data_IF_861870129427
#
_entry.id   IF_861870129427
#
_cell.length_a   1.000
_cell.length_b   1.000
_cell.length_c   1.000
_cell.angle_alpha   90.00
_cell.angle_beta   90.00
_cell.angle_gamma   90.00
#
_symmetry.space_group_name_H-M   'P 1'
#
loop_
_entity.id
_entity.type
_entity.pdbx_description
1 polymer ?
#
# COMPACT_ATOMS: atom_id res chain seq x y z
N UNK A 1 -25.86 18.10 4.28
CA UNK A 1 -25.32 16.91 3.13
C UNK A 1 -24.51 16.23 3.82
N UNK A 2 -24.49 14.53 3.86
CA UNK A 2 -23.02 13.69 4.52
C UNK A 2 -22.78 13.64 3.63
N UNK A 3 -21.21 13.75 3.67
CA UNK A 3 -20.20 13.22 2.67
C UNK A 3 -20.48 11.66 3.03
N UNK A 4 -20.89 11.04 1.17
CA UNK A 4 -21.07 10.02 1.40
C UNK A 4 -19.29 9.32 1.48
N UNK A 5 -19.42 8.50 2.06
CA UNK A 5 -18.24 7.75 2.83
C UNK A 5 -17.54 7.22 1.40
N UNK A 6 -16.30 7.49 0.52
CA UNK A 6 -16.18 6.87 -0.38
C UNK A 6 -15.58 5.72 -0.33
N UNK A 7 -15.50 5.02 -0.89
CA UNK A 7 -14.69 3.68 -0.77
C UNK A 7 -14.05 2.81 -1.39
N UNK A 8 -12.89 2.60 -1.06
CA UNK A 8 -11.32 2.36 -1.54
C UNK A 8 -11.53 0.61 -1.93
N UNK A 9 -11.11 0.52 -3.35
CA UNK A 9 -10.66 -0.66 -3.76
C UNK A 9 -9.29 -1.40 -3.33
N UNK A 10 -9.08 -2.46 -3.36
CA UNK A 10 -7.25 -2.86 -3.08
C UNK A 10 -6.64 -1.68 -4.30
N UNK A 11 -5.47 -1.91 -3.36
CA UNK A 11 -4.08 -1.34 -4.05
C UNK A 11 -3.76 -2.90 -5.40
N UNK A 12 -3.43 -2.18 -6.17
CA UNK A 12 -3.09 -3.43 -7.67
C UNK A 12 -1.56 -2.25 -8.27
N UNK A 13 -0.83 -3.50 -7.67
CA UNK A 13 0.93 -2.90 -8.17
C UNK A 13 1.15 -3.68 -9.80
N UNK A 14 1.48 -2.50 -10.66
CA UNK A 14 1.44 -2.34 -11.81
C UNK A 14 3.05 -2.54 -12.42
N UNK A 15 3.26 -3.98 -12.97
CA UNK A 15 4.57 -4.47 -13.69
C UNK A 15 5.05 -3.31 -14.52
N UNK A 16 4.41 -2.66 -15.37
CA UNK A 16 5.27 -1.54 -16.46
C UNK A 16 5.50 -0.59 -15.77
N UNK A 17 7.09 0.33 -16.12
CA UNK A 17 7.65 1.12 -15.37
C UNK A 17 6.82 2.27 -16.25
N UNK A 18 5.66 2.72 -17.20
CA UNK A 18 5.69 3.53 -17.65
C UNK A 18 4.33 3.13 -18.06
N UNK A 19 3.03 2.83 -16.74
CA UNK A 19 1.59 2.45 -17.61
C UNK A 19 0.36 3.21 -17.69
N UNK A 20 1.04 4.57 -17.77
CA UNK A 20 0.10 5.70 -17.77
C UNK A 20 -1.00 5.59 -19.08
N UNK A 21 0.02 5.17 -20.53
CA UNK A 21 -0.23 4.75 -22.16
C UNK A 21 -1.56 4.10 -22.08
N UNK A 22 -1.82 2.81 -21.05
CA UNK A 22 -2.73 2.00 -20.66
C UNK A 22 -3.60 2.78 -19.71
N UNK A 23 -3.15 3.27 -19.14
CA UNK A 23 -4.74 3.65 -18.06
C UNK A 23 -4.90 4.42 -18.70
N UNK A 24 -4.46 5.28 -19.24
CA UNK A 24 -5.56 6.52 -20.60
C UNK A 24 -6.14 5.70 -21.28
N UNK A 25 -5.66 4.69 -22.23
CA UNK A 25 -6.75 3.92 -22.80
C UNK A 25 -8.00 3.13 -22.15
N UNK A 26 -7.51 2.38 -20.93
CA UNK A 26 -8.74 1.79 -20.18
C UNK A 26 -9.81 3.23 -19.07
N UNK A 27 -9.76 4.16 -19.11
CA UNK A 27 -9.98 5.18 -18.64
C UNK A 27 -10.82 5.87 -19.70
N UNK A 28 -10.31 5.92 -20.91
CA UNK A 28 -11.32 6.48 -22.06
C UNK A 28 -12.46 5.52 -22.30
N UNK A 29 -12.44 4.08 -22.40
CA UNK A 29 -13.28 3.10 -22.83
C UNK A 29 -14.91 3.74 -21.79
N UNK A 30 -14.38 4.38 -20.94
CA UNK A 30 -15.60 4.51 -19.72
C UNK A 30 -15.69 6.13 -19.88
N UNK A 31 -15.11 6.67 -20.64
CA UNK A 31 -15.01 8.44 -20.84
C UNK A 31 -14.80 9.16 -19.56
N UNK A 32 -13.94 8.71 -18.61
CA UNK A 32 -13.66 9.19 -17.52
C UNK A 32 -12.42 10.64 -18.16
N UNK A 33 -12.57 11.68 -17.66
CA UNK A 33 -11.61 12.68 -17.45
C UNK A 33 -10.03 12.45 -16.73
N UNK A 34 -8.59 13.07 -17.40
CA UNK A 34 -7.47 12.73 -16.78
C UNK A 34 -7.72 13.80 -15.82
N UNK A 35 -6.76 14.03 -14.89
CA UNK A 35 -6.37 15.06 -13.29
C UNK A 35 -5.47 14.51 -13.37
N UNK A 36 -3.90 15.66 -13.41
CA UNK A 36 -2.48 15.32 -12.89
C UNK A 36 -2.86 16.44 -11.40
N UNK A 37 -1.51 15.61 -10.63
CA UNK A 37 -1.63 16.39 -9.05
C UNK A 37 -0.54 16.92 -8.94
N UNK A 38 0.15 17.51 -8.55
CA UNK A 38 1.42 18.04 -8.03
C UNK A 38 2.28 17.04 -7.15
N UNK A 39 3.52 16.95 -7.30
CA UNK A 39 4.34 16.05 -6.77
C UNK A 39 3.90 16.69 -4.84
N UNK A 40 3.67 16.17 -3.87
CA UNK A 40 3.32 15.99 -2.49
C UNK A 40 4.38 15.43 -1.70
N UNK A 41 5.30 15.98 -1.41
CA UNK A 41 6.75 15.06 -0.78
C UNK A 41 6.44 15.33 0.27
N UNK A 42 5.24 16.07 1.24
CA UNK A 42 4.91 15.64 2.74
C UNK A 42 3.69 15.11 2.81
N UNK A 43 3.53 14.60 1.84
CA UNK A 43 2.16 13.27 1.81
C UNK A 43 3.06 11.88 1.61
N UNK A 44 4.29 12.26 0.73
CA UNK A 44 5.23 11.26 0.76
C UNK A 44 4.76 10.56 -1.41
N UNK A 45 4.19 11.32 -1.54
CA UNK A 45 3.56 11.23 -2.89
C UNK A 45 4.63 11.63 -4.03
N UNK A 46 5.74 10.51 -5.19
CA UNK A 46 6.10 11.13 -6.12
C UNK A 46 5.29 11.41 -7.22
N UNK A 47 4.33 11.14 -7.63
CA UNK A 47 3.20 10.85 -8.81
C UNK A 47 2.19 10.86 -8.85
N UNK A 48 1.43 11.35 -8.80
CA UNK A 48 -0.35 11.17 -8.83
C UNK A 48 -1.05 11.51 -9.92
N UNK A 49 -2.22 10.94 -10.70
CA UNK A 49 -2.94 10.63 -11.62
C UNK A 49 -4.27 10.25 -11.00
N UNK A 50 -5.60 11.03 -11.69
CA UNK A 50 -6.88 10.38 -11.04
C UNK A 50 -7.54 10.44 -12.42
N UNK A 51 -8.14 9.61 -13.12
CA UNK A 51 -8.97 9.59 -14.01
C UNK A 51 -10.90 9.47 -13.89
N UNK A 52 -11.37 10.53 -13.51
CA UNK A 52 -12.28 11.09 -12.79
C UNK A 52 -13.76 10.50 -13.71
N UNK A 53 -14.61 9.61 -13.32
CA UNK A 53 -16.07 9.59 -13.90
C UNK A 53 -16.97 10.17 -12.72
N UNK A 54 -18.26 10.40 -12.94
CA UNK A 54 -18.92 10.66 -11.73
C UNK A 54 -19.19 10.53 -9.97
N UNK A 55 -19.23 9.24 -10.13
CA UNK A 55 -18.96 8.80 -8.54
C UNK A 55 -17.91 8.11 -8.38
N UNK A 56 -16.66 8.00 -9.39
CA UNK A 56 -15.72 7.28 -9.50
C UNK A 56 -14.23 7.98 -9.57
N UNK A 57 -13.83 6.89 -9.44
CA UNK A 57 -12.17 7.60 -9.59
C UNK A 57 -11.24 6.28 -10.12
N UNK A 58 -10.42 6.33 -11.05
CA UNK A 58 -9.30 5.09 -10.84
C UNK A 58 -7.92 6.55 -10.83
N UNK A 59 -7.32 5.99 -9.19
CA UNK A 59 -6.19 6.63 -8.85
C UNK A 59 -4.95 5.80 -9.34
N UNK A 60 -3.53 6.59 -9.76
CA UNK A 60 -2.57 5.80 -10.04
C UNK A 60 -1.54 6.75 -9.55
N UNK A 61 -0.80 5.98 -8.49
CA UNK A 61 0.09 6.80 -7.33
C UNK A 61 1.66 6.34 -7.78
N UNK A 62 2.54 6.65 -7.20
CA UNK A 62 3.89 6.28 -6.81
C UNK A 62 4.33 6.84 -5.87
N UNK A 63 4.65 6.30 -4.08
CA UNK A 63 5.07 6.55 -3.10
C UNK A 63 6.48 6.70 -3.09
N UNK A 64 6.91 7.60 -1.83
CA UNK A 64 8.30 7.57 -1.82
C UNK A 64 8.92 6.30 -0.91
N UNK A 65 8.08 5.64 -0.50
CA UNK A 65 9.02 4.16 0.10
C UNK A 65 9.05 3.61 -0.75
N UNK A 66 7.86 3.14 -1.04
CA UNK A 66 7.80 1.85 -2.19
C UNK A 66 8.63 2.29 -3.03
N UNK A 67 8.68 3.10 -4.19
CA UNK A 67 8.59 3.65 -5.57
C UNK A 67 8.28 2.72 -6.49
N UNK A 68 6.73 2.48 -6.23
CA UNK A 68 5.77 1.36 -6.63
C UNK A 68 5.07 1.72 -7.59
N UNK A 69 4.92 1.65 -8.62
CA UNK A 69 3.56 2.11 -9.41
C UNK A 69 2.33 1.30 -9.16
N UNK A 70 1.35 2.27 -8.44
CA UNK A 70 0.26 1.34 -8.26
C UNK A 70 -1.52 1.77 -8.75
N UNK A 71 -2.25 1.01 -8.51
CA UNK A 71 -3.65 1.94 -9.00
C UNK A 71 -4.59 1.13 -7.79
N UNK A 72 -5.75 2.43 -7.77
CA UNK A 72 -6.66 2.19 -7.01
C UNK A 72 -7.67 2.44 -7.33
N UNK A 73 -9.15 1.52 -6.63
CA UNK A 73 -10.69 2.80 -7.33
C UNK A 73 -10.54 3.40 -6.16
N UNK A 74 -11.53 4.76 -6.36
CA UNK A 74 -12.51 4.73 -5.37
C UNK A 74 -14.13 5.24 -5.53
N UNK A 75 -14.99 4.68 -5.07
CA UNK A 75 -16.16 4.76 -5.62
C UNK A 75 -17.23 5.04 -4.48
N UNK A 76 -18.70 5.57 -4.90
CA UNK A 76 -19.68 5.47 -3.96
C UNK A 76 -19.66 3.99 -3.05
N UNK A 77 -19.85 3.01 -4.07
CA UNK A 77 -20.25 1.90 -3.53
C UNK A 77 -19.16 0.49 -3.35
N UNK A 78 -18.83 -0.08 -2.23
CA UNK A 78 -17.85 -0.92 -2.43
C UNK A 78 -18.04 -1.70 -3.06
N UNK A 79 -18.97 -2.53 -3.93
CA UNK A 79 -18.99 -3.47 -4.79
C UNK A 79 -18.66 -2.73 -5.73
N UNK A 80 -18.95 -1.22 -6.70
CA UNK A 80 -18.28 -1.08 -7.76
C UNK A 80 -16.78 -1.04 -7.94
N UNK A 81 -16.35 -0.65 -6.50
CA UNK A 81 -14.89 -0.48 -6.68
C UNK A 81 -13.99 -1.55 -6.67
N UNK A 82 -14.94 -2.80 -6.06
CA UNK A 82 -14.63 -3.85 -6.19
C UNK A 82 -14.61 -4.74 -7.35
N UNK A 83 -15.60 -4.53 -8.17
CA UNK A 83 -15.53 -4.59 -9.78
C UNK A 83 -15.10 -4.33 -10.67
N UNK A 84 -14.50 -3.08 -10.67
CA UNK A 84 -13.71 -2.55 -11.61
C UNK A 84 -12.08 -3.08 -10.68
N UNK A 85 -11.65 -2.88 -10.12
CA UNK A 85 -10.59 -3.46 -10.01
C UNK A 85 -10.42 -5.52 -10.06
N UNK A 86 -11.63 -5.81 -10.41
CA UNK A 86 -11.74 -7.07 -10.80
C UNK A 86 -10.72 -7.14 -12.28
N UNK A 87 -11.73 -6.13 -13.17
CA UNK A 87 -11.75 -5.88 -14.28
C UNK A 87 -10.55 -5.44 -14.58
N UNK A 88 -9.79 -4.41 -13.73
CA UNK A 88 -8.32 -3.74 -13.86
C UNK A 88 -7.70 -4.92 -14.06
N UNK A 89 -7.75 -6.31 -13.43
CA UNK A 89 -6.72 -7.53 -12.82
C UNK A 89 -7.00 -8.17 -14.32
N UNK A 90 -7.76 -8.17 -14.82
CA UNK A 90 -7.55 -9.02 -16.36
C UNK A 90 -7.00 -8.02 -17.40
N UNK A 91 -7.03 -6.93 -17.77
CA UNK A 91 -6.91 -6.10 -18.76
C UNK A 91 -5.53 -5.13 -18.38
N UNK A 92 -5.28 -4.61 -17.25
CA UNK A 92 -3.69 -4.63 -17.03
C UNK A 92 -2.80 -5.25 -16.43
N UNK A 93 -1.46 -4.98 -16.40
CA UNK A 93 -0.43 -6.01 -16.52
C UNK A 93 0.13 -5.55 -14.87
N UNK A 94 -0.83 -5.97 -13.42
CA UNK A 94 -0.91 -6.22 -12.60
C UNK A 94 -0.20 -7.51 -11.81
N UNK A 95 0.70 -7.49 -10.88
CA UNK A 95 1.27 -8.17 -9.85
C UNK A 95 0.25 -8.83 -9.13
N UNK A 96 0.01 -10.60 -9.36
CA UNK A 96 -0.20 -11.30 -8.29
C UNK A 96 -0.50 -11.44 -6.95
N UNK A 97 -1.44 -12.00 -6.19
CA UNK A 97 -0.82 -11.72 -4.71
C UNK A 97 -0.09 -13.24 -3.93
N UNK A 98 -0.35 -14.44 -4.55
CA UNK A 98 0.32 -15.12 -4.46
C UNK A 98 2.08 -14.97 -4.50
N UNK A 99 2.65 -14.04 -5.98
CA UNK A 99 3.46 -13.72 -6.44
C UNK A 99 3.94 -12.68 -5.49
N UNK A 100 3.76 -11.67 -5.51
CA UNK A 100 4.03 -10.80 -4.78
C UNK A 100 4.82 -11.45 -2.96
N UNK A 101 4.11 -12.10 -2.59
CA UNK A 101 4.57 -13.05 -1.46
C UNK A 101 5.18 -13.48 -1.49
N UNK A 102 5.58 -14.53 -2.77
CA UNK A 102 6.99 -15.68 -3.16
C UNK A 102 8.03 -15.00 -3.74
N UNK A 103 7.86 -13.50 -4.04
CA UNK A 103 9.06 -12.35 -4.28
C UNK A 103 9.51 -11.78 -2.89
N UNK A 104 9.25 -12.09 -2.09
CA UNK A 104 9.23 -12.10 -0.57
C UNK A 104 10.29 -13.03 -0.45
N UNK A 105 10.11 -14.15 -0.20
CA UNK A 105 10.13 -15.00 -0.08
C UNK A 105 11.71 -15.72 -0.61
N UNK A 106 11.41 -15.48 -1.78
CA UNK A 106 12.51 -15.62 -2.80
C UNK A 106 13.82 -14.66 -2.90
N UNK A 107 13.37 -14.17 -2.65
CA UNK A 107 14.23 -12.52 -2.61
C UNK A 107 15.68 -13.25 -1.83
N UNK A 108 17.40 -12.10 -2.40
CA UNK A 108 18.25 -12.46 -1.93
C UNK A 108 18.88 -10.98 -1.85
N UNK A 109 19.15 -11.12 -0.29
CA UNK A 109 20.01 -9.96 0.27
C UNK A 109 18.79 -8.98 0.69
N UNK A 110 19.04 -8.64 1.65
CA UNK A 110 18.80 -7.22 2.50
C UNK A 110 17.69 -6.12 1.80
N UNK A 111 18.39 -5.68 0.32
CA UNK A 111 17.49 -4.43 -0.10
C UNK A 111 16.59 -5.25 -0.83
N UNK A 112 16.58 -6.50 -1.80
CA UNK A 112 15.92 -6.95 -2.23
C UNK A 112 14.21 -7.79 -1.23
N UNK A 113 14.44 -7.96 -0.20
CA UNK A 113 13.78 -8.29 0.26
C UNK A 113 13.06 -7.18 1.13
N UNK A 114 13.99 -6.36 1.48
CA UNK A 114 13.05 -4.84 1.71
C UNK A 114 12.15 -4.39 0.76
N UNK A 115 12.38 -3.98 -0.99
CA UNK A 115 11.58 -4.00 -2.03
C UNK A 115 10.30 -4.72 -1.65
N UNK A 116 10.43 -6.10 -1.59
CA UNK A 116 9.38 -7.10 -2.36
C UNK A 116 8.46 -7.05 -1.22
N UNK A 117 8.84 -6.89 0.50
CA UNK A 117 8.01 -6.93 1.50
C UNK A 117 7.11 -5.95 1.53
N UNK A 118 7.45 -4.62 1.22
CA UNK A 118 6.73 -3.21 0.67
C UNK A 118 6.06 -3.70 -0.36
N UNK A 119 6.07 -4.12 -1.21
CA UNK A 119 5.31 -4.35 -2.47
C UNK A 119 4.49 -5.01 -1.72
N UNK A 120 4.42 -6.26 -1.33
CA UNK A 120 3.91 -7.20 -0.68
C UNK A 120 2.59 -6.72 -0.23
N UNK A 121 3.05 -5.44 0.86
CA UNK A 121 2.43 -4.89 1.92
C UNK A 121 1.72 -4.20 1.17
N UNK A 122 1.72 -3.17 0.23
CA UNK A 122 1.26 -2.34 -0.49
C UNK A 122 -0.01 -2.68 -1.15
N UNK A 123 0.30 -3.82 -1.94
CA UNK A 123 -0.59 -4.86 -2.89
C UNK A 123 -1.47 -5.83 -2.00
N UNK A 124 -1.10 -5.25 -0.72
CA UNK A 124 -2.58 -6.29 0.16
C UNK A 124 -3.91 -5.69 -0.05
N UNK A 125 -4.73 -6.47 0.70
CA UNK A 125 -6.16 -5.90 1.04
C UNK A 125 -6.07 -5.01 2.69
N UNK A 126 -7.04 -4.03 2.71
CA UNK A 126 -7.59 -3.26 3.59
C UNK A 126 -6.83 -4.18 4.89
N UNK A 127 -8.16 -5.42 4.77
CA UNK A 127 -7.88 -6.86 5.87
C UNK A 127 -6.11 -6.74 6.12
N UNK A 128 -6.17 -7.30 6.93
CA UNK A 128 -4.88 -8.09 7.67
C UNK A 128 -4.69 -9.43 7.27
N UNK A 129 -4.32 -9.60 6.57
CA UNK A 129 -3.60 -11.11 5.92
C UNK A 129 -2.71 -12.08 6.75
N UNK A 130 -2.75 -12.57 7.33
CA UNK A 130 -1.91 -13.84 8.29
C UNK A 130 -0.79 -14.15 7.65
N UNK A 131 -0.70 -14.27 6.25
CA UNK A 131 0.63 -14.93 5.29
C UNK A 131 1.68 -13.69 5.32
N UNK A 132 1.13 -11.95 4.88
CA UNK A 132 1.61 -11.02 5.08
C UNK A 132 1.92 -10.53 6.66
N UNK A 133 1.40 -10.74 7.38
CA UNK A 133 1.58 -10.36 8.70
C UNK A 133 3.03 -11.45 9.70
N UNK A 134 3.22 -12.81 9.16
CA UNK A 134 4.14 -13.31 9.43
C UNK A 134 4.77 -12.61 8.60
N UNK A 135 5.13 -12.64 7.18
CA UNK A 135 6.66 -12.04 6.84
C UNK A 135 6.71 -10.81 7.33
N UNK A 136 6.51 -10.09 7.75
CA UNK A 136 6.42 -8.29 8.70
C UNK A 136 6.78 -8.88 9.90
N UNK A 137 6.30 -9.66 10.71
CA UNK A 137 7.17 -10.12 11.93
C UNK A 137 8.74 -10.49 11.83
N UNK A 138 8.79 -11.57 10.86
CA UNK A 138 10.11 -12.36 10.48
C UNK A 138 11.07 -11.11 10.16
N UNK A 139 10.14 -10.22 9.20
CA UNK A 139 11.16 -9.01 8.96
C UNK A 139 11.52 -8.22 9.67
N UNK A 140 10.68 -7.89 11.08
CA UNK A 140 11.00 -7.18 12.08
C UNK A 140 11.87 -7.91 13.27
N UNK A 141 12.43 -9.43 12.85
CA UNK A 141 13.43 -9.87 13.85
C UNK A 141 14.97 -10.11 12.95
N UNK A 142 15.07 -9.74 11.26
CA UNK A 142 15.77 -9.54 11.11
C UNK A 142 17.13 -9.30 11.21
N UNK A 143 18.40 -9.36 10.77
CA UNK A 143 19.42 -8.88 11.63
C UNK A 143 19.85 -7.28 10.82
N UNK A 144 18.86 -7.47 9.85
CA UNK A 144 19.80 -5.94 8.94
C UNK A 144 18.50 -5.10 9.41
N UNK A 145 18.96 -3.62 9.83
CA UNK A 145 18.16 -2.54 10.02
C UNK A 145 17.17 -2.48 9.29
N UNK A 146 17.65 -2.62 7.88
CA UNK A 146 16.43 -1.64 6.61
C UNK A 146 15.56 -2.84 6.81
N UNK A 147 15.76 -3.59 7.04
CA UNK A 147 14.18 -4.79 7.21
C UNK A 147 13.33 -4.81 8.14
N UNK A 148 14.09 -4.60 9.47
CA UNK A 148 13.19 -3.75 10.52
C UNK A 148 12.78 -2.83 10.05
N UNK A 149 13.06 -1.65 9.84
CA UNK A 149 12.47 -0.44 9.60
C UNK A 149 11.52 -0.83 8.28
N UNK A 150 11.71 -1.49 7.07
CA UNK A 150 10.77 -1.97 6.16
C UNK A 150 9.43 -2.58 6.98
N UNK A 151 9.98 -3.31 8.03
CA UNK A 151 8.79 -4.27 8.48
C UNK A 151 7.68 -2.94 9.39
N UNK A 152 7.74 -1.86 10.03
CA UNK A 152 7.53 -1.10 10.43
C UNK A 152 6.54 -0.36 9.68
N UNK A 153 7.24 0.39 8.15
CA UNK A 153 6.68 0.70 6.52
C UNK A 153 5.26 -0.59 6.57
N UNK A 154 5.99 -1.52 6.56
CA UNK A 154 4.92 -2.61 5.98
C UNK A 154 3.66 -2.45 6.67
N UNK A 155 3.73 -2.62 8.28
CA UNK A 155 2.15 -1.97 8.68
C UNK A 155 1.55 -1.12 8.52
N UNK A 156 1.99 0.00 8.13
CA UNK A 156 1.09 1.36 7.83
C UNK A 156 -0.26 0.69 6.80
N UNK A 157 0.53 0.07 5.86
CA UNK A 157 -0.56 -0.65 4.78
C UNK A 157 -1.51 -0.95 4.93
N UNK A 158 -1.64 -1.85 6.07
CA UNK A 158 -2.64 -2.74 6.06
C UNK A 158 -3.05 -2.22 8.01
N UNK A 159 -2.96 -1.52 8.38
CA UNK A 159 -3.31 -1.04 10.02
C UNK A 159 -4.05 -2.46 10.70
N UNK A 160 -3.35 -2.46 11.61
CA UNK A 160 -3.86 -3.64 12.46
C UNK A 160 -3.67 -3.61 13.86
N UNK A 161 -4.44 -3.58 15.15
CA UNK A 161 -3.57 -3.85 16.83
C UNK A 161 -3.29 -5.14 16.76
N UNK A 162 -3.36 -5.72 16.31
CA UNK A 162 -1.86 -6.88 16.03
C UNK A 162 -0.73 -6.42 15.79
N UNK A 163 -0.24 -5.18 15.44
CA UNK A 163 1.09 -4.50 15.41
C UNK A 163 1.73 -3.92 16.68
N UNK A 164 0.43 -4.05 17.70
CA UNK A 164 0.85 -3.00 18.20
C UNK A 164 1.90 -3.54 19.29
N UNK A 165 2.24 -5.13 19.60
CA UNK A 165 3.08 -5.83 20.19
C UNK A 165 4.11 -5.73 19.68
N UNK A 166 4.63 -5.86 18.35
CA UNK A 166 5.38 -6.06 17.69
C UNK A 166 6.30 -4.23 17.66
N UNK A 167 5.43 -3.58 17.39
CA UNK A 167 5.68 -1.98 17.34
C UNK A 167 6.36 -1.45 18.62
N UNK A 168 5.90 -2.01 19.92
CA UNK A 168 5.71 -1.89 21.19
C UNK A 168 7.59 -2.11 21.42
N UNK A 169 8.04 -2.99 21.02
CA UNK A 169 9.01 -3.82 21.15
C UNK A 169 10.32 -2.72 20.93
N UNK A 170 9.43 -2.94 19.03
CA UNK A 170 10.87 -2.23 18.22
C UNK A 170 11.13 -0.75 18.64
N UNK A 171 10.40 0.09 19.19
CA UNK A 171 10.10 1.44 19.96
C UNK A 171 11.11 1.36 21.21
N UNK A 172 11.09 -0.01 22.00
CA UNK A 172 11.48 0.60 23.07
C UNK A 172 13.14 -0.37 22.70
N UNK A 173 13.67 -1.29 22.29
CA UNK A 173 14.17 -2.15 22.59
C UNK A 173 15.27 -2.23 20.91
N UNK A 174 15.22 -2.01 19.88
CA UNK A 174 15.59 -2.07 18.79
C UNK A 174 17.17 -1.70 18.82
N UNK A 175 17.99 -2.02 18.62
CA UNK A 175 19.57 -1.53 18.01
C UNK A 175 19.70 -0.01 17.59
N UNK A 176 18.90 -0.13 16.71
CA UNK A 176 18.94 0.92 15.31
C UNK A 176 18.13 2.18 16.06
N UNK A 177 18.57 3.35 16.03
CA UNK A 177 17.68 4.76 16.63
C UNK A 177 16.86 4.85 15.06
N UNK A 178 16.87 4.69 14.59
CA UNK A 178 15.71 5.29 13.20
C UNK A 178 14.60 4.39 13.35
N UNK A 179 14.84 2.93 13.67
CA UNK A 179 13.96 1.91 13.87
C UNK A 179 13.01 2.07 15.19
N UNK A 180 13.84 2.67 15.92
CA UNK A 180 12.82 3.11 17.20
C UNK A 180 11.82 4.15 17.10
N UNK A 181 12.13 5.12 16.13
CA UNK A 181 11.84 6.38 16.10
C UNK A 181 10.56 5.89 15.19
N UNK A 182 10.84 5.23 14.31
CA UNK A 182 9.42 4.97 13.29
C UNK A 182 8.58 3.93 13.69
N UNK A 183 8.96 3.08 14.77
CA UNK A 183 8.36 2.35 15.35
C UNK A 183 7.28 2.75 16.23
N UNK A 184 7.78 4.13 16.91
CA UNK A 184 7.33 4.85 17.86
C UNK A 184 6.27 6.00 17.28
N UNK A 185 6.48 6.43 16.33
CA UNK A 185 5.42 7.05 15.49
C UNK A 185 4.47 6.22 14.90
N UNK A 186 4.74 5.10 14.45
CA UNK A 186 4.02 4.28 13.88
C UNK A 186 3.16 3.34 14.64
N UNK A 187 3.35 3.52 15.98
CA UNK A 187 2.49 2.68 16.95
C UNK A 187 1.34 3.83 17.86
N UNK A 188 1.85 5.07 17.71
CA UNK A 188 1.13 6.67 17.56
C UNK A 188 0.01 6.57 17.08
N UNK A 189 0.33 6.42 15.90
CA UNK A 189 -1.05 6.39 14.27
C UNK A 189 -1.78 5.49 14.47
N UNK A 190 -0.83 3.98 14.85
CA UNK A 190 -2.24 3.14 15.07
C UNK A 190 -2.90 3.12 16.66
N UNK A 191 -2.70 3.65 17.74
CA UNK A 191 -3.43 4.25 19.02
C UNK A 191 -4.11 5.47 18.16
N UNK A 192 -3.99 6.57 17.92
CA UNK A 192 -4.78 7.36 16.82
C UNK A 192 -6.01 6.64 16.72
N UNK A 193 -5.84 6.31 15.44
CA UNK A 193 -6.91 5.40 14.85
C UNK A 193 -7.82 4.56 15.42
N UNK A 194 -7.10 3.08 16.58
CA UNK A 194 -7.71 2.81 17.22
C UNK A 194 -8.91 3.03 18.25
N UNK A 195 -8.90 4.79 18.71
CA UNK A 195 -9.35 4.82 19.44
C UNK A 195 -10.73 5.04 18.76
N UNK A 196 -11.23 5.27 17.71
CA UNK A 196 -12.55 5.78 16.80
C UNK A 196 -12.99 4.33 16.61
N UNK A 197 -13.11 3.41 17.07
CA UNK A 197 -14.24 2.26 16.68
C UNK A 197 -14.85 1.55 17.43
N UNK A 198 -15.67 2.29 17.69
CA UNK A 198 -16.76 0.91 18.59
C UNK A 198 -17.98 1.45 17.94
#
# INVERSE_FOLDING_TARGET
MVPLSVCLGPRLILRESAPEPRLDSFAADFGWEKVEYPEDLQAGTLREVVWEGYDLGLHYLIDDVTECPYIYFSADMSHTAQALTQMATDHLHVYGRAELLSAFDTARGAAERRRTLLMAALGSSHTLDDALYQRIRDAAHAPEPELRRAAVYAASYSPSVRYKPLLALLSADDPDPAVRLDAGLMLDAINEVGTGGV
#
